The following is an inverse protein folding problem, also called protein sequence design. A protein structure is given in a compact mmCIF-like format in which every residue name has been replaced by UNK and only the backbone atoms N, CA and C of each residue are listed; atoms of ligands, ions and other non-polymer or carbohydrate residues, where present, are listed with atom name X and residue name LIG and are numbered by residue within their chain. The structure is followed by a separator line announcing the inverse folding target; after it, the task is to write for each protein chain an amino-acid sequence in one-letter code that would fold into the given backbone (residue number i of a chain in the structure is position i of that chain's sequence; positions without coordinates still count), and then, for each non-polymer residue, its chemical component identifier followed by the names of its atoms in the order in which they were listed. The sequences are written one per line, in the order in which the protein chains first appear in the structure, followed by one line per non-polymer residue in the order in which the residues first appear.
data_IF_999436625127
#
_entry.id   IF_999436625127
#
_cell.length_a   1.000
_cell.length_b   1.000
_cell.length_c   1.000
_cell.angle_alpha   90.00
_cell.angle_beta   90.00
_cell.angle_gamma   90.00
#
_symmetry.space_group_name_H-M   'P 1'
#
loop_
_entity.id
_entity.type
_entity.pdbx_description
1 polymer ?
#
# COMPACT_ATOMS: atom_id res chain seq x y z
N UNK A 1 -22.83 5.75 -5.78
CA UNK A 1 -22.80 4.47 -5.45
C UNK A 1 -21.31 4.75 -4.24
N UNK A 2 -21.31 3.66 -2.92
CA UNK A 2 -20.47 3.35 -2.04
C UNK A 2 -19.62 2.99 -2.52
N UNK A 3 -17.98 3.27 -2.04
CA UNK A 3 -16.72 2.66 -2.39
C UNK A 3 -16.58 1.21 -1.97
N UNK A 4 -17.86 0.33 -1.41
CA UNK A 4 -17.98 -0.73 -0.64
C UNK A 4 -18.20 -1.94 -1.84
N UNK A 5 -19.14 -0.88 -2.48
CA UNK A 5 -20.03 -1.73 -3.40
C UNK A 5 -19.33 -1.81 -4.80
N UNK A 6 -18.65 -0.62 -4.90
CA UNK A 6 -17.64 -0.34 -6.03
C UNK A 6 -16.30 -1.54 -6.40
N UNK A 7 -15.69 -1.47 -4.59
CA UNK A 7 -14.89 -2.41 -4.40
C UNK A 7 -15.12 -3.78 -5.13
N UNK A 8 -16.39 -4.26 -4.78
CA UNK A 8 -16.84 -5.90 -4.86
C UNK A 8 -16.78 -6.30 -6.58
N UNK A 9 -17.61 -4.77 -7.40
CA UNK A 9 -17.82 -4.99 -9.13
C UNK A 9 -16.10 -4.92 -8.90
N UNK A 10 -15.08 -3.84 -9.04
CA UNK A 10 -13.94 -4.12 -9.56
C UNK A 10 -13.28 -5.50 -9.26
N UNK A 11 -13.37 -5.89 -7.83
CA UNK A 11 -12.69 -7.23 -7.30
C UNK A 11 -13.03 -8.44 -8.92
N UNK A 12 -14.32 -7.94 -8.37
CA UNK A 12 -15.30 -9.30 -9.51
C UNK A 12 -14.54 -9.19 -10.98
N UNK A 13 -14.58 -8.15 -11.61
CA UNK A 13 -14.24 -7.78 -13.09
C UNK A 13 -12.75 -8.14 -12.94
N UNK A 14 -11.57 -7.66 -12.16
CA UNK A 14 -10.43 -7.94 -11.94
C UNK A 14 -9.49 -9.66 -11.89
N UNK A 15 -10.82 -10.72 -10.99
CA UNK A 15 -10.52 -11.74 -10.78
C UNK A 15 -10.48 -12.41 -12.45
N UNK A 16 -11.43 -11.91 -13.37
CA UNK A 16 -11.82 -12.74 -14.14
C UNK A 16 -10.93 -12.16 -15.57
N UNK A 17 -9.93 -11.17 -15.10
CA UNK A 17 -8.88 -10.66 -16.17
C UNK A 17 -7.43 -11.18 -15.67
N UNK A 18 -7.34 -12.15 -16.77
CA UNK A 18 -6.25 -12.73 -16.31
C UNK A 18 -5.30 -11.36 -16.78
N UNK A 19 -4.41 -11.14 -15.96
CA UNK A 19 -2.96 -10.22 -16.01
C UNK A 19 -3.40 -8.93 -16.24
N UNK A 20 -4.10 -8.30 -15.33
CA UNK A 20 -4.61 -6.83 -14.78
C UNK A 20 -3.73 -6.57 -13.67
N UNK A 21 -3.12 -6.02 -13.17
CA UNK A 21 -2.15 -5.75 -11.80
C UNK A 21 -3.10 -4.58 -11.16
N UNK A 22 -3.05 -5.03 -10.24
CA UNK A 22 -3.95 -3.95 -8.96
C UNK A 22 -3.55 -2.55 -9.14
N UNK A 23 -2.22 -2.72 -9.25
CA UNK A 23 -1.69 -1.30 -9.55
C UNK A 23 -2.37 -0.38 -9.86
N UNK A 24 -2.76 -0.62 -11.41
CA UNK A 24 -3.47 0.57 -12.23
C UNK A 24 -5.00 1.06 -11.85
N UNK A 25 -5.23 0.09 -11.19
CA UNK A 25 -6.90 -0.08 -10.93
C UNK A 25 -6.85 1.11 -9.50
N UNK A 26 -5.68 0.51 -8.65
CA UNK A 26 -5.84 1.74 -7.34
C UNK A 26 -5.39 2.78 -7.88
N UNK A 27 -4.47 2.81 -8.76
CA UNK A 27 -3.41 4.65 -9.08
C UNK A 27 -4.83 5.18 -9.66
N UNK A 28 -5.74 4.49 -10.44
CA UNK A 28 -6.86 5.26 -11.14
C UNK A 28 -7.90 5.61 -9.73
N UNK A 29 -8.08 4.81 -9.05
CA UNK A 29 -9.10 4.83 -8.08
C UNK A 29 -8.89 6.46 -6.92
N UNK A 30 -7.58 6.40 -6.16
CA UNK A 30 -6.63 7.35 -5.93
C UNK A 30 -6.61 8.69 -6.79
N UNK A 31 -6.24 8.56 -7.53
CA UNK A 31 -6.33 9.70 -8.50
C UNK A 31 -7.86 10.45 -8.87
N UNK A 32 -8.58 9.46 -8.67
CA UNK A 32 -10.09 9.81 -8.99
C UNK A 32 -10.68 10.51 -7.58
N UNK A 33 -9.71 10.46 -6.36
CA UNK A 33 -10.59 11.13 -4.93
C UNK A 33 -10.47 9.72 -4.04
N UNK A 34 -10.96 8.36 -4.26
CA UNK A 34 -10.93 7.36 -4.24
C UNK A 34 -9.80 7.02 -3.38
N UNK A 35 -9.15 7.48 -2.54
CA UNK A 35 -7.94 6.74 -1.66
C UNK A 35 -8.48 5.92 -0.74
N UNK A 36 -9.53 5.81 -0.10
CA UNK A 36 -9.80 4.47 1.09
C UNK A 36 -10.06 3.62 -0.10
N UNK A 37 -10.88 3.70 -1.21
CA UNK A 37 -11.27 2.02 -2.48
C UNK A 37 -9.49 2.00 -3.21
N UNK A 38 -9.04 3.06 -3.26
CA UNK A 38 -7.63 2.29 -3.60
C UNK A 38 -6.71 1.56 -2.77
N UNK A 39 -6.70 1.95 -1.39
CA UNK A 39 -5.64 1.08 -0.62
C UNK A 39 -6.66 -0.22 -0.56
N UNK A 40 -8.04 -0.18 -0.46
CA UNK A 40 -8.69 -1.57 -0.33
C UNK A 40 -8.38 -2.79 -1.66
N UNK A 41 -8.18 -1.62 -2.61
CA UNK A 41 -8.00 -2.53 -3.84
C UNK A 41 -6.76 -3.47 -3.62
N UNK A 42 -5.08 -2.36 -3.14
CA UNK A 42 -4.21 -2.95 -2.78
C UNK A 42 -4.23 -4.12 -2.26
N UNK A 43 -5.05 -4.09 -1.02
CA UNK A 43 -5.17 -5.30 0.12
C UNK A 43 -5.00 -6.73 -0.98
N UNK A 44 -5.98 -6.59 -1.87
CA UNK A 44 -6.13 -7.64 -2.92
C UNK A 44 -4.60 -8.18 -3.48
N UNK A 45 -3.58 -7.36 -3.69
CA UNK A 45 -2.33 -7.63 -4.54
C UNK A 45 -1.81 -9.28 -3.44
N UNK A 46 -1.43 -9.95 -3.70
CA UNK A 46 -1.13 -11.12 -3.45
C UNK A 46 0.74 -10.57 -3.06
N UNK A 47 1.41 -10.21 -3.88
CA UNK A 47 2.80 -10.56 -3.60
C UNK A 47 2.78 -9.30 -2.99
N UNK A 48 3.30 -8.96 -1.72
CA UNK A 48 4.11 -7.93 -0.89
C UNK A 48 4.99 -7.38 -2.04
N UNK A 49 5.91 -7.50 -2.79
CA UNK A 49 6.76 -6.94 -3.33
C UNK A 49 6.15 -6.03 -4.49
N UNK A 50 4.68 -6.27 -5.06
CA UNK A 50 4.03 -4.86 -5.82
C UNK A 50 3.03 -4.54 -4.63
N UNK A 51 2.71 -4.99 -3.90
CA UNK A 51 1.74 -4.30 -2.58
C UNK A 51 2.48 -3.07 -2.00
N UNK A 52 3.68 -2.70 -1.27
CA UNK A 52 4.45 -2.40 -1.09
C UNK A 52 4.49 -1.10 -1.40
N UNK A 53 5.19 -1.03 -2.89
CA UNK A 53 5.12 -0.28 -3.70
C UNK A 53 4.00 0.79 -4.01
N UNK A 54 2.78 -0.32 -4.26
CA UNK A 54 1.61 0.44 -4.41
C UNK A 54 0.98 1.40 -3.68
N UNK A 55 1.21 0.86 -2.05
CA UNK A 55 0.48 1.44 -1.04
C UNK A 55 1.33 2.77 -0.78
N UNK A 56 2.74 2.44 -1.20
CA UNK A 56 3.42 3.82 -1.31
C UNK A 56 3.38 5.02 -2.37
N UNK A 57 2.63 4.44 -3.53
CA UNK A 57 2.46 5.12 -4.25
C UNK A 57 1.03 5.91 -3.94
N UNK A 58 0.50 5.45 -3.31
CA UNK A 58 -1.19 6.40 -3.03
C UNK A 58 -1.07 6.90 -1.40
N UNK A 59 0.27 7.22 -1.24
CA UNK A 59 0.31 7.83 0.17
C UNK A 59 0.20 6.65 1.59
N UNK A 60 0.01 5.72 1.70
CA UNK A 60 -0.63 4.67 2.11
C UNK A 60 0.64 4.71 3.20
N UNK A 61 1.62 5.42 3.85
CA UNK A 61 3.19 4.88 4.47
C UNK A 61 3.02 4.28 5.48
N UNK A 62 2.29 4.19 6.52
CA UNK A 62 2.06 3.09 7.56
C UNK A 62 1.35 1.99 7.10
N UNK A 63 0.51 1.71 5.84
CA UNK A 63 -0.26 0.24 5.87
C UNK A 63 1.29 -0.47 4.96
N UNK A 64 2.15 0.41 3.87
CA UNK A 64 3.07 -0.09 3.41
C UNK A 64 4.46 -0.61 4.25
N UNK A 65 4.44 -0.01 5.49
CA UNK A 65 5.55 -0.16 7.25
C UNK A 65 5.03 -1.63 7.19
N UNK A 66 3.94 -1.70 7.67
CA UNK A 66 2.85 -2.97 8.13
C UNK A 66 3.21 -3.99 7.18
N UNK A 67 2.39 -3.84 5.98
CA UNK A 67 3.03 -4.98 5.12
C UNK A 67 4.11 -5.24 4.58
N UNK A 68 5.26 -4.34 4.66
CA UNK A 68 6.43 -5.24 4.59
C UNK A 68 7.11 -5.82 5.57
N UNK A 69 7.00 -5.21 6.84
CA UNK A 69 7.44 -6.22 8.13
C UNK A 69 6.42 -7.31 8.23
N UNK A 70 5.27 -7.43 8.09
CA UNK A 70 4.71 -8.88 7.76
C UNK A 70 5.10 -10.08 6.63
N UNK A 71 5.45 -9.11 5.86
CA UNK A 71 6.22 -10.03 4.56
C UNK A 71 7.43 -11.19 5.20
N UNK A 72 7.94 -10.46 5.90
CA UNK A 72 9.47 -10.90 6.33
C UNK A 72 10.66 -10.40 5.68
N UNK A 73 10.53 -9.88 4.62
CA UNK A 73 11.41 -9.42 4.16
C UNK A 73 11.76 -8.19 3.91
N UNK A 74 13.23 -8.16 4.71
CA UNK A 74 13.75 -7.12 4.80
C UNK A 74 14.32 -6.27 3.80
N UNK A 75 14.47 -6.16 2.31
CA UNK A 75 15.02 -5.54 1.61
C UNK A 75 13.01 -4.95 1.71
N UNK A 76 12.18 -4.88 1.66
CA UNK A 76 10.49 -4.31 1.44
C UNK A 76 10.94 -3.38 2.77
N UNK A 77 11.16 -3.70 4.04
CA UNK A 77 11.42 -2.90 5.14
C UNK A 77 12.14 -1.54 4.71
N UNK A 78 13.67 -2.25 4.24
CA UNK A 78 13.97 -0.77 4.05
C UNK A 78 13.88 -0.17 3.17
N UNK A 79 13.45 -0.53 2.00
CA UNK A 79 12.69 0.12 0.82
C UNK A 79 11.70 1.39 1.18
N UNK A 80 10.30 0.67 2.21
CA UNK A 80 9.56 1.37 3.00
C UNK A 80 10.47 2.73 3.79
N UNK A 81 11.65 2.07 4.50
CA UNK A 81 11.96 3.21 5.43
C UNK A 81 12.79 4.31 4.82
N UNK A 82 13.68 4.46 3.93
CA UNK A 82 14.25 4.41 2.95
C UNK A 82 13.00 5.49 2.20
N UNK A 83 12.25 5.41 1.61
CA UNK A 83 10.88 6.26 1.46
C UNK A 83 10.70 7.47 2.27
N UNK A 84 10.27 6.92 3.53
CA UNK A 84 9.58 7.75 4.43
C UNK A 84 10.77 8.80 4.84
N UNK A 85 11.59 8.35 5.06
CA UNK A 85 12.86 9.30 5.08
C UNK A 85 13.37 10.20 3.97
N UNK A 86 12.86 10.01 3.06
CA UNK A 86 12.97 10.93 1.72
C UNK A 86 11.92 12.03 1.92
N UNK A 87 10.68 11.92 2.04
CA UNK A 87 9.65 12.31 1.82
C UNK A 87 9.08 13.17 3.15
N UNK A 88 9.24 12.75 4.11
CA UNK A 88 8.71 12.91 5.63
C UNK A 88 9.82 13.76 6.54
N UNK A 89 9.38 14.73 7.45
CA UNK A 89 9.75 15.36 8.03
C UNK A 89 10.54 14.29 9.12
N UNK A 90 11.58 14.70 9.93
CA UNK A 90 12.43 14.00 10.65
C UNK A 90 11.53 13.11 12.17
N UNK A 91 11.47 13.82 12.34
CA UNK A 91 10.20 13.81 13.33
C UNK A 91 8.73 12.80 13.28
N UNK A 92 8.68 13.08 11.84
CA UNK A 92 7.15 12.32 11.55
C UNK A 92 7.74 10.73 11.41
N UNK A 93 9.20 10.49 10.39
CA UNK A 93 9.11 9.48 10.55
C UNK A 93 10.36 8.87 11.79
N UNK A 94 10.59 9.41 12.68
CA UNK A 94 10.99 8.63 14.14
C UNK A 94 9.80 8.58 14.93
N UNK A 95 8.66 9.12 14.89
CA UNK A 95 7.03 8.39 15.15
C UNK A 95 6.70 7.38 14.30
N UNK A 96 7.39 6.90 13.46
CA UNK A 96 6.28 5.98 12.43
C UNK A 96 7.38 4.73 12.62
N UNK A 97 8.45 4.81 12.90
CA UNK A 97 9.45 4.04 13.60
C UNK A 97 8.92 3.05 15.04
N UNK A 98 9.04 4.31 16.07
CA UNK A 98 8.67 4.40 17.04
C UNK A 98 7.46 3.67 17.42
N UNK A 99 6.55 3.71 16.66
CA UNK A 99 5.10 2.81 16.36
C UNK A 99 5.27 1.24 15.76
N UNK A 100 6.59 1.41 15.17
CA UNK A 100 6.40 -0.09 14.90
C UNK A 100 7.59 -1.16 15.34
N UNK A 101 8.19 -1.66 16.56
CA UNK A 101 9.12 -2.04 17.00
C UNK A 101 9.86 -2.94 16.18
N UNK A 102 8.92 -3.68 15.16
CA UNK A 102 9.92 -4.44 14.23
C UNK A 102 10.84 -4.15 12.95
N UNK A 103 10.16 -2.90 12.45
CA UNK A 103 10.78 -1.98 11.53
C UNK A 103 12.00 -1.50 12.68
N UNK A 104 12.39 -0.97 14.08
CA UNK A 104 13.14 -0.54 14.45
C UNK A 104 14.54 -1.43 14.87
N UNK A 105 14.45 -2.89 14.58
CA UNK A 105 15.53 -3.41 15.38
C UNK A 105 16.07 -4.29 13.95
#
# INVERSE_FOLDING_TARGET
MPDSDLLAILLDKLKLCKGMDYARVAEHADKSGHRKLAAAIVEHEPYSSKQVPLLLSIGEEEAALTKATESGDTDLVYFVLFHIWQKKPSLEFFGMIQAKPLARD
#
